data_IF_427495057262
#
_entry.id   IF_427495057262
#
_cell.length_a   1.000
_cell.length_b   1.000
_cell.length_c   1.000
_cell.angle_alpha   90.00
_cell.angle_beta   90.00
_cell.angle_gamma   90.00
#
_symmetry.space_group_name_H-M   'P 1'
#
loop_
_entity.id
_entity.type
_entity.pdbx_description
1 polymer ?
#
# COMPACT_ATOMS: atom_id res chain seq x y z
N UNK A 1 -9.87 -16.28 -3.18
CA UNK A 1 -9.00 -16.25 -2.44
C UNK A 1 -9.22 -16.91 -0.88
N UNK A 2 -8.82 -17.34 0.08
CA UNK A 2 -9.13 -17.80 1.61
C UNK A 2 -8.47 -17.21 2.65
N UNK A 3 -7.99 -15.65 2.13
CA UNK A 3 -7.52 -15.12 3.20
C UNK A 3 -8.56 -14.55 4.55
N UNK A 4 -8.45 -14.74 5.50
CA UNK A 4 -9.29 -14.45 6.60
C UNK A 4 -8.84 -13.58 7.40
N UNK A 5 -9.82 -12.64 8.37
CA UNK A 5 -9.31 -11.76 9.44
C UNK A 5 -7.60 -11.77 10.19
N UNK A 6 -7.44 -12.85 10.49
CA UNK A 6 -5.98 -13.35 11.26
C UNK A 6 -5.26 -12.98 9.95
N UNK A 7 -5.07 -13.48 8.39
CA UNK A 7 -4.58 -13.03 7.70
C UNK A 7 -4.42 -11.48 7.17
N UNK A 8 -5.21 -10.81 7.62
CA UNK A 8 -5.63 -9.09 7.66
C UNK A 8 -4.39 -8.54 8.68
N UNK A 9 -4.67 -9.18 9.72
CA UNK A 9 -4.18 -8.42 11.25
C UNK A 9 -2.74 -8.74 10.95
N UNK A 10 -2.02 -9.86 10.32
CA UNK A 10 -0.93 -10.09 10.13
C UNK A 10 -0.32 -9.36 9.53
N UNK A 11 -0.97 -9.28 8.16
CA UNK A 11 -0.63 -7.97 6.99
C UNK A 11 -0.45 -7.04 7.05
N UNK A 12 -1.39 -6.26 8.06
CA UNK A 12 -1.09 -5.19 8.71
C UNK A 12 0.51 -4.78 9.61
N UNK A 13 0.18 -5.67 10.27
CA UNK A 13 1.70 -6.18 11.49
C UNK A 13 2.94 -6.18 10.11
N UNK A 14 2.78 -6.74 9.56
CA UNK A 14 4.09 -7.49 8.72
C UNK A 14 4.10 -5.90 7.43
N UNK A 15 3.57 -5.07 7.23
CA UNK A 15 3.29 -3.86 6.80
C UNK A 15 4.32 -3.29 7.37
N UNK A 16 3.68 -2.59 8.56
CA UNK A 16 3.38 -1.56 9.77
C UNK A 16 5.58 -1.98 9.94
N UNK A 17 6.42 -3.18 10.39
CA UNK A 17 7.14 -3.38 10.48
C UNK A 17 8.14 -3.37 9.36
N UNK A 18 7.37 -3.31 8.19
CA UNK A 18 8.62 -2.85 6.88
C UNK A 18 8.88 -1.48 6.59
N UNK A 19 8.04 -0.35 7.12
CA UNK A 19 7.84 0.75 7.18
C UNK A 19 6.79 0.99 5.70
N UNK A 20 5.58 1.38 6.13
CA UNK A 20 4.21 1.48 4.81
C UNK A 20 3.93 3.36 5.43
N UNK A 21 2.97 3.88 4.32
CA UNK A 21 2.21 4.60 4.43
C UNK A 21 0.57 4.14 4.11
N UNK A 22 -0.43 5.02 4.75
CA UNK A 22 -1.66 4.76 4.55
C UNK A 22 -1.97 3.43 3.14
N UNK A 23 -1.42 3.40 2.25
CA UNK A 23 -1.69 2.57 1.20
C UNK A 23 -1.58 0.63 1.40
N UNK A 24 -0.42 0.78 2.65
CA UNK A 24 -0.34 -0.60 3.30
C UNK A 24 -0.71 -1.01 4.15
N UNK A 25 -0.88 0.17 5.11
CA UNK A 25 -2.27 0.42 6.15
C UNK A 25 -3.48 -0.79 6.12
N UNK A 26 -3.88 -0.17 4.89
CA UNK A 26 -5.25 -0.52 4.38
C UNK A 26 -5.38 -2.40 4.34
N UNK A 27 -4.30 -2.79 4.71
CA UNK A 27 -4.41 -4.56 4.64
C UNK A 27 -3.96 -5.09 3.16
N UNK A 28 -4.64 -6.20 3.51
CA UNK A 28 -5.89 -6.70 1.86
C UNK A 28 -7.22 -6.50 1.54
N UNK A 29 -7.28 -5.67 0.18
CA UNK A 29 -8.35 -5.89 0.19
C UNK A 29 -9.49 -6.90 -0.44
N UNK A 30 -10.51 -6.42 -0.01
CA UNK A 30 -11.44 -7.54 0.29
C UNK A 30 -12.06 -7.97 -1.97
N UNK A 31 -11.82 -7.25 -2.28
CA UNK A 31 -11.94 -7.62 -3.90
C UNK A 31 -10.60 -6.63 -4.43
N UNK A 32 -9.95 -6.90 -5.44
CA UNK A 32 -8.69 -6.61 -6.45
C UNK A 32 -8.63 -7.17 -7.51
N UNK A 33 -8.96 -5.98 -8.71
CA UNK A 33 -8.86 -6.58 -10.29
C UNK A 33 -7.39 -6.93 -10.24
N UNK A 34 -6.74 -7.63 -11.00
CA UNK A 34 -5.39 -7.98 -11.17
C UNK A 34 -5.37 -8.69 -13.04
N UNK A 35 -4.75 -7.79 -14.25
CA UNK A 35 -4.69 -8.93 -15.11
C UNK A 35 -5.98 -9.12 -16.28
N UNK A 36 -6.93 -8.29 -15.69
CA UNK A 36 -8.39 -8.52 -16.10
C UNK A 36 -9.77 -9.22 -15.39
N UNK A 37 -8.53 -9.86 -14.29
CA UNK A 37 -9.51 -10.98 -13.42
C UNK A 37 -9.50 -10.11 -12.16
N UNK A 38 -11.00 -10.34 -11.41
CA UNK A 38 -11.06 -10.05 -10.19
C UNK A 38 -11.09 -11.19 -9.28
N UNK A 39 -10.50 -10.55 -8.54
CA UNK A 39 -10.48 -11.76 -7.20
C UNK A 39 -11.20 -10.69 -6.19
N UNK A 40 -11.83 -11.89 -4.98
CA UNK A 40 -12.43 -11.48 -4.39
C UNK A 40 -12.57 -12.86 -3.25
N UNK A 41 -12.30 -12.08 -1.91
CA UNK A 41 -12.00 -12.69 -0.03
C UNK A 41 -12.99 -12.54 0.48
N UNK A 42 -13.68 -13.76 0.25
CA UNK A 42 -15.17 -13.59 1.42
C UNK A 42 -15.35 -14.15 2.76
N UNK A 43 -13.99 -14.56 2.89
CA UNK A 43 -13.73 -14.36 4.44
C UNK A 43 -12.80 -13.32 5.49
N UNK A 44 -12.49 -12.70 4.90
CA UNK A 44 -11.76 -11.39 5.54
C UNK A 44 -12.30 -10.90 6.54
N UNK A 45 -13.44 -10.63 7.06
CA UNK A 45 -13.77 -10.37 8.18
C UNK A 45 -14.24 -12.00 9.26
N UNK A 46 -13.63 -12.99 8.51
CA UNK A 46 -13.96 -14.45 9.30
C UNK A 46 -12.80 -14.69 10.11
N UNK A 47 -13.13 -15.10 11.03
CA UNK A 47 -11.48 -15.71 12.22
C UNK A 47 -11.50 -17.22 11.67
N UNK A 48 -10.04 -17.14 11.64
CA UNK A 48 -9.66 -18.28 11.84
C UNK A 48 -10.79 -19.63 12.73
N UNK A 49 -10.45 -19.23 13.44
CA UNK A 49 -11.17 -20.59 14.48
C UNK A 49 -12.78 -20.53 14.22
N UNK A 50 -13.24 -19.63 13.94
CA UNK A 50 -14.64 -19.79 13.28
C UNK A 50 -15.24 -20.86 11.98
N UNK A 51 -13.89 -20.67 10.65
CA UNK A 51 -13.47 -21.40 10.17
C UNK A 51 -13.24 -23.45 10.61
N UNK A 52 -12.39 -22.70 11.46
CA UNK A 52 -11.50 -24.17 11.85
C UNK A 52 -13.18 -25.06 12.53
N UNK A 53 -14.00 -24.05 13.29
CA UNK A 53 -15.42 -24.74 13.99
C UNK A 53 -16.37 -25.48 12.64
N UNK A 54 -16.40 -24.32 11.53
CA UNK A 54 -17.42 -25.09 10.88
C UNK A 54 -16.80 -26.22 9.99
N UNK A 55 -15.56 -26.31 9.70
CA UNK A 55 -14.88 -27.24 9.22
C UNK A 55 -15.45 -29.05 9.95
N UNK A 56 -14.99 -28.75 11.05
CA UNK A 56 -15.01 -29.70 12.36
C UNK A 56 -16.73 -30.47 12.43
N UNK A 57 -17.01 -29.27 12.30
CA UNK A 57 -18.85 -29.92 12.78
C UNK A 57 -19.42 -30.32 11.21
N UNK A 58 -18.86 -29.80 10.30
CA UNK A 58 -18.86 -30.90 9.24
C UNK A 58 -18.16 -31.86 8.67
N UNK A 59 -17.42 -32.25 9.34
CA UNK A 59 -16.35 -33.50 9.52
C UNK A 59 -15.57 -33.38 8.51
N UNK A 60 -15.38 -32.15 7.63
CA UNK A 60 -14.15 -32.16 7.01
C UNK A 60 -12.73 -31.99 7.45
N UNK A 61 -12.09 -32.94 7.10
CA UNK A 61 -10.29 -32.42 7.44
C UNK A 61 -9.91 -31.60 6.95
N UNK A 62 -9.54 -30.42 7.11
CA UNK A 62 -8.80 -29.65 6.44
C UNK A 62 -6.87 -30.20 6.15
N UNK A 63 -6.39 -29.91 5.11
CA UNK A 63 -5.47 -29.97 4.60
C UNK A 63 -4.45 -29.21 5.29
N UNK A 64 -3.26 -29.87 6.34
CA UNK A 64 -2.14 -28.69 6.92
C UNK A 64 -1.05 -28.79 5.71
N UNK A 65 -0.77 -27.73 5.14
CA UNK A 65 0.59 -27.64 4.86
C UNK A 65 1.59 -27.30 5.33
N UNK A 66 2.66 -28.04 5.63
CA UNK A 66 4.06 -27.93 6.55
C UNK A 66 4.42 -26.53 6.26
N UNK A 67 4.85 -26.09 4.84
CA UNK A 67 5.72 -24.91 4.89
C UNK A 67 4.84 -23.83 5.65
N UNK A 68 3.38 -23.71 6.78
CA UNK A 68 3.16 -23.04 7.25
C UNK A 68 3.54 -23.55 8.51
N UNK A 69 4.47 -24.05 9.25
CA UNK A 69 5.17 -24.63 10.70
C UNK A 69 6.66 -23.78 10.62
N UNK A 70 7.40 -23.53 9.55
CA UNK A 70 8.60 -22.69 9.75
C UNK A 70 8.88 -21.12 9.88
N UNK A 71 9.38 -21.15 11.45
CA UNK A 71 9.52 -19.77 11.32
C UNK A 71 10.56 -18.86 10.93
N UNK A 72 11.12 -19.28 9.74
CA UNK A 72 12.06 -18.77 9.03
C UNK A 72 11.29 -17.26 8.39
N UNK A 73 10.23 -17.37 7.99
CA UNK A 73 9.45 -15.90 7.19
C UNK A 73 8.80 -15.19 8.24
N UNK A 74 9.02 -13.85 7.93
CA UNK A 74 8.47 -13.19 8.91
C UNK A 74 6.80 -13.07 9.11
N UNK A 75 6.42 -13.66 8.36
CA UNK A 75 4.58 -13.83 8.37
C UNK A 75 4.46 -14.86 9.63
N UNK A 76 4.82 -16.08 9.63
CA UNK A 76 5.06 -16.93 10.36
C UNK A 76 5.52 -16.98 12.27
N UNK A 77 6.71 -15.34 12.46
CA UNK A 77 7.06 -15.18 13.44
C UNK A 77 5.80 -13.97 14.03
N UNK A 78 4.92 -13.46 13.13
CA UNK A 78 4.17 -12.57 13.52
C UNK A 78 2.88 -13.34 13.95
N UNK A 79 2.79 -14.44 13.12
CA UNK A 79 1.29 -15.19 13.25
C UNK A 79 1.70 -16.25 14.56
N UNK A 80 3.10 -16.83 15.08
CA UNK A 80 3.28 -17.55 16.01
C UNK A 80 3.60 -16.94 17.28
N UNK A 81 4.62 -16.01 17.22
CA UNK A 81 5.16 -15.47 18.42
C UNK A 81 4.42 -13.80 18.78
N UNK A 82 4.55 -13.10 17.41
CA UNK A 82 4.03 -11.60 17.67
C UNK A 82 2.88 -11.28 18.00
N UNK A 83 1.72 -11.94 17.30
CA UNK A 83 0.66 -11.74 17.48
C UNK A 83 -0.09 -12.49 18.96
N UNK A 84 -0.04 -13.86 19.48
CA UNK A 84 -0.37 -14.36 20.80
C UNK A 84 0.58 -13.49 21.78
N UNK A 85 1.50 -12.65 21.57
CA UNK A 85 2.13 -11.99 22.80
C UNK A 85 1.55 -10.64 22.99
N UNK A 86 0.94 -10.03 21.73
CA UNK A 86 0.21 -8.97 21.80
C UNK A 86 -1.39 -9.54 22.58
N UNK A 87 -2.08 -10.37 22.44
CA UNK A 87 -3.46 -11.13 22.53
C UNK A 87 -2.92 -11.10 24.15
N UNK A 88 -1.97 -12.05 24.54
CA UNK A 88 -1.62 -12.04 25.63
C UNK A 88 -1.46 -10.74 26.79
N UNK A 89 -0.49 -10.04 26.07
CA UNK A 89 0.54 -9.17 27.29
C UNK A 89 -0.46 -7.46 27.16
N UNK A 90 -1.14 -7.23 26.04
CA UNK A 90 -1.37 -5.91 25.55
C UNK A 90 -2.93 -5.86 25.36
N UNK A 91 -3.75 -6.66 24.68
CA UNK A 91 -4.64 -6.43 24.02
C UNK A 91 -5.27 -7.76 23.83
N UNK A 92 -6.06 -8.48 23.98
CA UNK A 92 -6.80 -10.00 23.75
C UNK A 92 -7.46 -9.93 22.05
N UNK A 93 -8.32 -8.66 21.81
CA UNK A 93 -8.52 -8.30 20.71
C UNK A 93 -7.83 -7.75 19.40
N UNK A 94 -6.52 -7.75 19.55
CA UNK A 94 -5.89 -7.28 18.61
C UNK A 94 -6.01 -7.13 17.11
N UNK A 95 -6.42 -8.78 16.95
CA UNK A 95 -6.66 -9.20 15.33
C UNK A 95 -8.25 -8.19 15.11
N UNK A 96 -8.56 -7.69 15.92
CA UNK A 96 -10.29 -7.07 15.28
C UNK A 96 -9.35 -5.55 15.54
N UNK A 97 -8.44 -5.26 16.16
CA UNK A 97 -8.29 -3.52 16.04
C UNK A 97 -7.92 -3.36 14.61
N UNK A 98 -6.81 -4.32 14.66
CA UNK A 98 -6.21 -4.29 13.51
C UNK A 98 -6.33 -4.55 12.21
N UNK A 99 -7.70 -5.16 12.10
CA UNK A 99 -8.54 -5.45 10.81
C UNK A 99 -9.37 -4.04 10.79
N UNK A 100 -9.69 -3.40 12.27
CA UNK A 100 -10.51 -2.51 11.75
C UNK A 100 -10.07 -0.98 11.26
N UNK A 101 -8.77 -1.34 12.09
CA UNK A 101 -8.09 -0.08 11.43
C UNK A 101 -7.56 -0.29 10.04
N UNK A 102 -6.97 -1.42 9.28
CA UNK A 102 -7.36 -1.62 8.23
C UNK A 102 -8.51 -1.04 6.92
N UNK A 103 -9.58 -1.69 7.37
CA UNK A 103 -10.77 -1.14 6.50
C UNK A 103 -10.99 0.27 7.05
N UNK A 104 -10.66 1.15 8.46
CA UNK A 104 -10.82 2.28 8.35
C UNK A 104 -9.68 3.29 7.20
N UNK A 105 -8.73 2.82 7.38
CA UNK A 105 -7.64 3.23 6.78
C UNK A 105 -7.46 3.14 5.19
N UNK A 106 -7.85 1.72 4.36
CA UNK A 106 -8.88 1.67 3.35
C UNK A 106 -9.73 2.57 2.93
N UNK A 107 -10.65 3.25 3.38
CA UNK A 107 -11.69 4.35 3.02
C UNK A 107 -11.03 5.54 2.88
N UNK A 108 -10.12 6.06 3.82
CA UNK A 108 -9.66 7.23 4.27
C UNK A 108 -8.14 7.50 2.97
N UNK A 109 -7.54 6.49 2.71
CA UNK A 109 -7.34 6.21 1.25
C UNK A 109 -7.46 6.35 0.28
N UNK A 110 -8.69 5.51 -0.37
CA UNK A 110 -9.67 5.92 -1.23
C UNK A 110 -9.56 7.27 -1.53
N UNK A 111 -10.66 7.89 -0.79
CA UNK A 111 -10.63 9.33 -1.11
C UNK A 111 -9.67 10.09 -0.98
N UNK A 112 -8.55 9.77 -0.46
CA UNK A 112 -7.36 10.76 -0.37
C UNK A 112 -7.36 10.56 -1.96
N UNK A 113 -6.88 9.27 -2.42
CA UNK A 113 -6.48 9.15 -3.78
C UNK A 113 -7.32 9.05 -5.08
N UNK A 114 -8.58 9.86 -4.66
CA UNK A 114 -9.42 10.12 -5.67
C UNK A 114 -10.18 11.52 -5.40
N UNK A 115 -9.72 12.48 -4.40
CA UNK A 115 -8.98 13.56 -4.52
C UNK A 115 -7.80 13.90 -5.58
N UNK A 116 -6.66 13.38 -5.04
CA UNK A 116 -5.48 13.28 -5.48
C UNK A 116 -5.14 13.20 -7.07
N UNK A 117 -6.20 12.26 -7.89
CA UNK A 117 -6.56 12.02 -9.14
C UNK A 117 -7.25 13.23 -9.90
N UNK A 118 -8.72 13.94 -8.67
CA UNK A 118 -9.09 14.74 -9.34
C UNK A 118 -8.39 16.65 -9.43
N UNK A 119 -7.32 15.86 -8.50
CA UNK A 119 -6.55 17.61 -8.33
C UNK A 119 -5.73 18.34 -9.48
N UNK A 120 -4.99 17.41 -9.73
CA UNK A 120 -4.32 18.15 -11.15
C UNK A 120 -3.91 17.30 -12.30
N UNK A 121 -4.39 17.63 -13.24
CA UNK A 121 -4.63 17.17 -14.78
C UNK A 121 -3.06 16.36 -15.13
N UNK A 122 -3.01 15.37 -15.16
CA UNK A 122 -1.42 15.10 -15.95
C UNK A 122 -1.65 15.26 -17.54
N UNK A 123 -0.34 15.70 -18.03
CA UNK A 123 -0.53 15.73 -19.95
C UNK A 123 0.64 14.95 -20.19
N UNK A 124 0.30 13.88 -20.51
CA UNK A 124 1.12 12.67 -21.39
C UNK A 124 1.58 13.41 -22.96
N UNK A 125 2.65 13.06 -23.12
CA UNK A 125 3.57 13.48 -24.34
C UNK A 125 4.59 12.44 -24.37
N UNK A 126 4.39 11.51 -25.36
CA UNK A 126 5.45 10.28 -25.49
C UNK A 126 5.30 9.44 -24.32
N UNK A 127 6.55 9.24 -23.58
CA UNK A 127 7.11 8.45 -22.97
C UNK A 127 7.34 9.56 -21.60
N UNK A 128 6.89 10.52 -21.69
CA UNK A 128 6.81 11.45 -20.11
C UNK A 128 5.61 11.93 -19.65
N UNK A 129 5.53 12.38 -18.62
CA UNK A 129 4.32 12.73 -18.05
C UNK A 129 4.74 14.25 -17.32
N UNK A 130 3.83 15.31 -17.42
CA UNK A 130 4.49 16.83 -17.16
C UNK A 130 3.17 17.10 -16.04
N UNK A 131 3.69 17.49 -14.84
CA UNK A 131 2.45 18.62 -13.83
C UNK A 131 3.21 19.78 -13.96
N UNK A 132 2.07 20.93 -14.00
CA UNK A 132 2.13 22.25 -13.72
C UNK A 132 2.47 22.18 -12.02
N UNK A 133 3.56 22.97 -11.84
CA UNK A 133 4.40 23.31 -10.80
C UNK A 133 3.83 24.00 -10.14
N UNK A 134 2.98 25.40 -10.51
CA UNK A 134 2.36 26.03 -9.76
C UNK A 134 0.73 25.60 -9.44
N UNK A 135 0.51 24.78 -9.63
CA UNK A 135 -1.06 23.85 -9.44
C UNK A 135 -0.51 22.90 -8.29
N UNK A 136 0.37 22.11 -8.14
CA UNK A 136 1.34 21.08 -7.57
C UNK A 136 1.45 21.76 -6.20
N UNK A 137 2.09 23.07 -5.76
CA UNK A 137 2.57 24.16 -4.83
C UNK A 137 1.33 24.14 -3.90
N UNK A 138 -0.14 24.38 -4.99
CA UNK A 138 -1.28 25.11 -4.18
C UNK A 138 -1.72 23.60 -3.25
N UNK A 139 -1.50 22.04 -3.59
CA UNK A 139 -2.19 21.01 -2.90
C UNK A 139 -1.65 20.64 -1.90
N UNK A 140 -2.53 20.28 -0.53
CA UNK A 140 -2.16 19.77 0.59
C UNK A 140 -0.96 19.03 0.37
N UNK A 141 0.09 18.82 1.41
CA UNK A 141 1.08 18.03 1.54
C UNK A 141 1.15 16.21 0.87
N UNK A 142 -0.47 15.93 1.89
CA UNK A 142 -0.76 14.29 1.67
C UNK A 142 -1.68 14.11 0.24
N UNK A 143 -2.16 15.36 -0.84
CA UNK A 143 -2.72 15.29 -1.73
C UNK A 143 -1.09 15.00 -3.02
N UNK A 144 -0.56 15.98 -2.18
CA UNK A 144 0.80 16.43 -3.46
C UNK A 144 1.80 14.63 -3.60
N UNK A 145 2.09 14.15 -2.49
CA UNK A 145 2.67 13.28 -2.02
C UNK A 145 1.40 12.17 -2.85
N UNK A 146 0.47 11.77 -2.83
CA UNK A 146 -0.42 10.80 -3.64
C UNK A 146 -0.14 11.03 -5.11
N UNK A 147 -0.36 12.70 -6.01
CA UNK A 147 -0.22 12.99 -7.05
C UNK A 147 1.29 12.60 -7.11
N UNK A 148 1.78 12.37 -6.66
CA UNK A 148 3.57 12.16 -7.01
C UNK A 148 3.91 10.78 -7.42
N UNK A 149 3.09 10.18 -6.39
CA UNK A 149 3.37 8.83 -6.59
C UNK A 149 2.36 8.01 -7.92
N UNK A 150 1.08 8.78 -8.09
CA UNK A 150 0.23 8.15 -9.22
C UNK A 150 1.17 8.69 -10.23
N UNK A 151 1.43 9.91 -10.45
CA UNK A 151 2.85 10.21 -11.34
C UNK A 151 3.46 8.83 -12.17
N UNK A 152 4.19 8.39 -10.71
CA UNK A 152 5.09 7.16 -10.56
C UNK A 152 4.77 6.11 -11.29
N UNK A 153 3.35 5.90 -10.84
CA UNK A 153 2.75 4.85 -11.14
C UNK A 153 2.39 4.62 -12.38
N UNK A 154 2.30 5.87 -13.66
CA UNK A 154 1.82 5.83 -14.74
C UNK A 154 2.42 5.55 -15.60
N UNK A 155 4.13 5.86 -15.43
CA UNK A 155 4.86 5.17 -16.29
C UNK A 155 5.84 4.02 -15.79
N UNK A 156 5.66 3.47 -14.42
CA UNK A 156 6.23 1.76 -14.13
C UNK A 156 5.49 1.24 -13.57
N UNK A 157 4.45 1.65 -13.51
CA UNK A 157 2.57 0.37 -13.59
C UNK A 157 2.75 0.17 -12.32
N UNK A 158 3.62 0.92 -11.56
CA UNK A 158 3.30 0.16 -9.82
C UNK A 158 3.98 1.54 -9.05
N UNK A 159 4.42 1.89 -7.57
CA UNK A 159 5.14 1.91 -6.65
C UNK A 159 6.03 1.58 -6.21
N UNK A 160 6.63 0.33 -6.19
CA UNK A 160 7.14 -0.86 -5.77
C UNK A 160 8.75 0.23 -5.72
N UNK A 161 9.40 -0.24 -4.61
CA UNK A 161 10.21 0.24 -4.20
C UNK A 161 10.69 2.15 -4.12
N UNK A 162 9.43 3.05 -3.96
CA UNK A 162 9.48 4.15 -4.27
C UNK A 162 9.20 4.62 -2.63
N UNK A 163 10.39 4.72 -1.75
CA UNK A 163 10.43 5.21 -0.56
C UNK A 163 9.99 6.51 0.09
N UNK A 164 9.63 6.85 1.02
CA UNK A 164 9.19 7.85 1.37
C UNK A 164 10.37 9.31 1.09
N UNK A 165 11.40 8.70 1.26
CA UNK A 165 12.81 9.76 1.01
C UNK A 165 12.91 9.73 -0.25
N UNK A 166 12.33 9.15 -1.36
CA UNK A 166 12.04 9.97 -2.87
C UNK A 166 10.94 10.32 -2.92
N UNK A 167 9.44 10.69 -2.41
CA UNK A 167 9.00 11.33 -2.93
C UNK A 167 9.44 12.76 -2.16
N UNK A 168 10.38 13.09 -0.93
CA UNK A 168 10.75 14.30 -0.09
C UNK A 168 11.69 14.90 -1.09
N UNK A 169 12.85 14.15 -2.09
CA UNK A 169 13.24 14.57 -2.62
C UNK A 169 13.00 15.18 -4.36
N UNK A 170 11.59 14.74 -4.61
CA UNK A 170 10.37 15.20 -5.60
C UNK A 170 9.84 16.42 -5.05
N UNK A 171 9.65 16.60 -3.71
CA UNK A 171 8.64 18.14 -3.46
C UNK A 171 10.38 18.98 -3.06
N UNK A 172 11.19 18.37 -2.95
CA UNK A 172 12.44 19.44 -2.92
C UNK A 172 12.65 20.15 -4.35
N UNK A 173 12.37 19.56 -5.30
CA UNK A 173 12.45 19.84 -6.68
C UNK A 173 11.08 21.30 -7.18
N UNK A 174 9.88 21.51 -6.35
CA UNK A 174 8.94 22.14 -6.22
C UNK A 174 9.55 23.13 -5.41
N UNK A 175 10.46 23.17 -4.05
CA UNK A 175 10.07 24.36 -3.89
C UNK A 175 11.71 25.00 -3.38
N UNK A 176 13.11 24.20 -3.55
CA UNK A 176 14.24 24.66 -3.43
C UNK A 176 14.98 24.44 -4.16
N UNK A 177 14.85 23.41 -5.05
CA UNK A 177 15.86 23.05 -6.33
C UNK A 177 15.97 23.86 -7.35
N UNK A 178 17.28 24.19 -8.02
CA UNK A 178 17.20 25.01 -9.06
C UNK A 178 16.43 24.61 -10.26
N UNK A 179 15.69 25.51 -11.26
CA UNK A 179 15.71 24.78 -13.06
C UNK A 179 16.87 23.79 -13.64
N UNK A 180 16.42 22.58 -14.13
CA UNK A 180 17.37 21.71 -14.95
C UNK A 180 17.40 20.31 -13.31
N UNK A 181 17.26 20.68 -12.07
CA UNK A 181 17.89 19.76 -11.33
C UNK A 181 16.85 18.82 -11.68
N UNK A 182 17.49 17.30 -11.36
CA UNK A 182 17.03 16.28 -11.67
C UNK A 182 16.84 15.27 -10.25
N UNK A 183 16.56 13.65 -10.10
CA UNK A 183 15.91 13.38 -8.89
C UNK A 183 15.88 11.88 -10.01
N UNK A 184 16.94 10.66 -9.89
CA UNK A 184 16.19 9.41 -9.99
C UNK A 184 15.87 8.76 -8.92
N UNK A 185 14.86 8.08 -9.31
CA UNK A 185 14.51 7.19 -8.97
C UNK A 185 14.09 5.56 -9.12
N UNK A 186 13.96 4.47 -8.64
CA UNK A 186 14.09 3.50 -8.85
C UNK A 186 13.32 2.78 -10.29
N UNK A 187 13.70 1.91 -10.89
CA UNK A 187 13.65 1.38 -12.14
C UNK A 187 13.91 2.28 -13.82
N UNK A 188 14.90 2.99 -13.43
CA UNK A 188 15.35 3.65 -14.32
C UNK A 188 13.83 5.09 -14.67
N UNK A 189 13.33 5.57 -13.38
CA UNK A 189 12.27 6.81 -13.67
C UNK A 189 13.16 7.96 -13.23
N UNK A 190 13.08 8.89 -13.65
CA UNK A 190 13.70 10.67 -13.47
C UNK A 190 12.25 11.58 -13.49
N UNK A 191 12.62 12.71 -12.51
CA UNK A 191 12.00 13.67 -12.29
C UNK A 191 12.30 14.76 -12.59
N UNK A 192 12.59 15.52 -13.25
CA UNK A 192 13.28 16.66 -13.43
C UNK A 192 12.06 18.16 -13.81
N UNK A 193 12.87 18.93 -12.77
CA UNK A 193 11.92 20.55 -12.88
C UNK A 193 12.60 21.19 -14.38
N UNK A 194 11.66 21.42 -15.07
CA UNK A 194 11.94 22.06 -16.71
C UNK A 194 10.90 22.89 -16.68
N UNK A 195 11.50 24.52 -16.77
CA UNK A 195 10.43 25.91 -16.74
C UNK A 195 9.35 25.91 -15.47
N UNK A 196 8.24 25.96 -15.38
CA UNK A 196 7.04 25.79 -14.62
C UNK A 196 6.40 24.60 -14.68
N UNK A 197 7.49 23.20 -14.72
CA UNK A 197 6.51 21.77 -14.81
C UNK A 197 7.68 20.58 -13.79
N UNK A 198 7.06 19.82 -13.51
CA UNK A 198 7.65 18.45 -12.78
C UNK A 198 7.38 17.74 -14.11
N UNK A 199 8.73 17.30 -15.05
CA UNK A 199 8.73 15.58 -15.82
C UNK A 199 9.21 14.67 -15.53
N UNK A 200 8.51 14.01 -15.39
CA UNK A 200 8.97 12.23 -15.05
C UNK A 200 8.70 11.62 -16.61
N UNK A 201 9.78 11.18 -16.21
CA UNK A 201 10.38 10.25 -17.66
C UNK A 201 10.82 8.76 -17.17
N UNK A 202 11.11 8.25 -18.20
CA UNK A 202 11.74 6.70 -18.19
C UNK A 202 12.93 6.99 -18.68
N UNK A 203 13.96 6.94 -18.14
CA UNK A 203 15.35 6.48 -19.31
C UNK A 203 15.86 5.39 -20.03
#
# INVERSE_FOLDING_TARGET
MGHNLDDQAETVLMRLLRGTGLSGLGGISAKRKMHGVTFIRPFLETRRKEIDRFLKNRGVKARVDSSNQEDVFLRNKIRHNLIPLLKQKYNPNIVEVLSNLAESVSYDYEYLDQVARASVNLVRRGNSLRFNIKRLSKLHPAILRLKLRQGIACLQGNTRRISFQHIREIEALLNSRPENSIVDLPQGIAVQKVHNCLRFYKR
#
